data_IF_393907500902
#
_entry.id   IF_393907500902
#
_cell.length_a   1.000
_cell.length_b   1.000
_cell.length_c   1.000
_cell.angle_alpha   90.00
_cell.angle_beta   90.00
_cell.angle_gamma   90.00
#
_symmetry.space_group_name_H-M   'P 1'
#
loop_
_entity.id
_entity.type
_entity.pdbx_description
1 polymer ?
#
# COMPACT_ATOMS: atom_id res chain seq x y z
N UNK A 1 36.29 -44.68 -16.25
CA UNK A 1 35.31 -43.88 -15.17
C UNK A 1 35.08 -42.76 -14.53
N UNK A 2 36.17 -42.21 -14.61
CA UNK A 2 36.50 -40.42 -14.94
C UNK A 2 36.09 -39.48 -15.58
N UNK A 3 35.46 -40.52 -17.12
CA UNK A 3 35.05 -39.61 -18.01
C UNK A 3 33.83 -39.71 -17.91
N UNK A 4 33.15 -40.57 -18.02
CA UNK A 4 31.45 -40.71 -17.45
C UNK A 4 30.97 -40.31 -16.18
N UNK A 5 31.76 -39.87 -15.28
CA UNK A 5 31.21 -38.73 -14.38
C UNK A 5 30.92 -37.22 -14.68
N UNK A 6 31.97 -37.38 -15.71
CA UNK A 6 31.76 -35.42 -16.15
C UNK A 6 30.99 -35.27 -17.08
N UNK A 7 30.15 -36.45 -17.72
CA UNK A 7 29.38 -36.38 -18.65
C UNK A 7 27.68 -36.08 -17.92
N UNK A 8 27.66 -37.01 -16.84
CA UNK A 8 26.50 -36.97 -15.71
C UNK A 8 26.71 -35.64 -14.86
N UNK A 9 27.10 -34.89 -14.55
CA UNK A 9 27.73 -33.48 -14.24
C UNK A 9 27.17 -32.66 -15.56
N UNK A 10 27.74 -32.44 -17.00
CA UNK A 10 27.40 -31.65 -17.73
C UNK A 10 25.94 -31.94 -18.19
N UNK A 11 25.10 -33.07 -18.06
CA UNK A 11 23.94 -33.30 -18.48
C UNK A 11 23.13 -32.49 -16.99
N UNK A 12 23.27 -32.60 -15.55
CA UNK A 12 22.81 -32.23 -14.84
C UNK A 12 22.76 -30.59 -14.57
N UNK A 13 23.66 -30.29 -15.30
CA UNK A 13 24.00 -28.55 -15.46
C UNK A 13 23.04 -28.05 -16.26
N UNK A 14 22.59 -28.61 -17.38
CA UNK A 14 21.42 -28.32 -18.23
C UNK A 14 20.06 -28.49 -18.41
N UNK A 15 19.97 -29.18 -17.24
CA UNK A 15 18.68 -29.69 -16.69
C UNK A 15 17.92 -27.95 -15.94
N UNK A 16 18.98 -27.10 -15.26
CA UNK A 16 18.69 -26.20 -14.62
C UNK A 16 18.38 -24.93 -15.59
N UNK A 17 18.70 -24.79 -16.50
CA UNK A 17 18.42 -23.48 -17.42
C UNK A 17 17.09 -23.35 -17.65
N UNK A 18 16.41 -24.71 -18.09
CA UNK A 18 14.73 -24.21 -18.40
C UNK A 18 13.86 -24.48 -17.18
N UNK A 19 14.58 -23.82 -15.71
CA UNK A 19 13.89 -23.96 -14.80
C UNK A 19 13.11 -21.86 -14.52
N UNK A 20 14.47 -21.70 -15.36
CA UNK A 20 14.52 -20.02 -14.86
C UNK A 20 13.04 -18.87 -16.50
N UNK A 21 12.67 -19.99 -17.20
CA UNK A 21 12.28 -19.64 -18.00
C UNK A 21 10.04 -19.65 -18.00
N UNK A 22 9.98 -20.15 -16.56
CA UNK A 22 8.90 -19.97 -16.87
C UNK A 22 8.18 -19.05 -15.81
N UNK A 23 9.08 -18.67 -15.15
CA UNK A 23 8.24 -17.76 -13.92
C UNK A 23 8.52 -16.65 -15.05
N UNK A 24 8.92 -15.62 -16.07
CA UNK A 24 8.52 -13.96 -16.49
C UNK A 24 7.18 -14.65 -17.19
N UNK A 25 6.99 -15.21 -17.70
CA UNK A 25 5.06 -15.54 -18.39
C UNK A 25 4.33 -15.24 -17.19
N UNK A 26 4.33 -15.71 -15.75
CA UNK A 26 3.08 -15.36 -15.44
C UNK A 26 3.26 -13.98 -14.63
N UNK A 27 4.15 -13.32 -14.69
CA UNK A 27 3.91 -11.86 -14.34
C UNK A 27 3.07 -11.06 -15.13
N UNK A 28 3.23 -11.39 -16.66
CA UNK A 28 2.26 -10.93 -17.15
C UNK A 28 0.66 -11.09 -17.51
N UNK A 29 -0.04 -11.97 -17.04
CA UNK A 29 -1.03 -12.35 -17.17
C UNK A 29 -2.03 -12.21 -15.52
N UNK A 30 -1.75 -11.57 -14.50
CA UNK A 30 -2.23 -11.08 -13.55
C UNK A 30 -3.17 -9.99 -13.96
N UNK A 31 -4.59 -10.66 -13.98
CA UNK A 31 -5.64 -9.39 -14.49
C UNK A 31 -5.35 -8.11 -13.62
N UNK A 32 -4.26 -7.33 -13.47
CA UNK A 32 -4.59 -5.99 -12.40
C UNK A 32 -6.05 -5.36 -12.74
N UNK A 33 -7.03 -6.00 -11.72
CA UNK A 33 -7.79 -5.40 -11.64
C UNK A 33 -7.51 -3.87 -11.20
N UNK A 34 -8.11 -3.05 -12.36
CA UNK A 34 -7.78 -1.51 -12.47
C UNK A 34 -8.93 -1.06 -10.92
N UNK A 35 -8.60 -1.03 -10.50
CA UNK A 35 -9.83 -0.52 -9.15
C UNK A 35 -9.42 1.03 -8.90
N UNK A 36 -8.85 1.35 -10.34
CA UNK A 36 -8.82 2.87 -10.56
C UNK A 36 -10.50 3.37 -10.74
N UNK A 37 -10.99 2.94 -11.35
CA UNK A 37 -12.47 3.47 -11.93
C UNK A 37 -13.19 3.34 -10.71
N UNK A 38 -13.52 2.55 -9.60
CA UNK A 38 -13.75 2.61 -8.22
C UNK A 38 -13.47 4.01 -7.35
N UNK A 39 -12.20 4.01 -7.33
CA UNK A 39 -11.73 4.34 -6.47
C UNK A 39 -11.80 6.19 -6.66
N UNK A 40 -12.67 6.21 -8.18
CA UNK A 40 -12.65 8.23 -8.83
C UNK A 40 -14.15 8.19 -8.30
N UNK A 41 -14.90 7.36 -7.85
CA UNK A 41 -16.37 7.28 -7.20
C UNK A 41 -16.42 7.84 -5.77
N UNK A 42 -15.56 7.60 -4.83
CA UNK A 42 -15.85 7.77 -3.72
C UNK A 42 -15.17 9.28 -3.00
N UNK A 43 -16.50 9.81 -2.52
CA UNK A 43 -15.79 11.69 -2.23
C UNK A 43 -14.92 11.51 -0.53
N UNK A 44 -13.71 11.80 -0.42
CA UNK A 44 -13.00 11.83 0.05
C UNK A 44 -12.76 13.13 0.51
N UNK A 45 -12.81 13.96 1.48
CA UNK A 45 -11.94 15.24 1.82
C UNK A 45 -11.14 15.03 3.52
N UNK A 46 -10.06 15.15 2.95
CA UNK A 46 -9.00 15.49 4.18
C UNK A 46 -8.50 17.04 5.13
N UNK A 47 -8.47 17.39 5.70
CA UNK A 47 -8.64 18.67 6.07
C UNK A 47 -8.14 18.60 7.53
N UNK A 48 -7.35 19.69 7.73
CA UNK A 48 -6.61 20.99 6.97
C UNK A 48 -5.38 20.23 6.48
N UNK A 49 -4.97 20.68 5.31
CA UNK A 49 -3.64 20.52 4.21
C UNK A 49 -3.03 21.71 3.89
N UNK A 50 -1.75 22.27 4.29
CA UNK A 50 -1.26 21.10 4.85
C UNK A 50 -1.37 21.05 6.67
N UNK A 51 -1.25 19.89 6.88
CA UNK A 51 -1.55 19.60 8.77
C UNK A 51 -0.38 19.89 9.44
N UNK A 52 -0.84 20.87 10.12
CA UNK A 52 -0.72 21.57 11.29
C UNK A 52 -0.15 21.51 13.14
N UNK A 53 -1.89 20.92 13.15
CA UNK A 53 -1.92 20.95 14.62
C UNK A 53 -1.81 19.35 15.13
N UNK A 54 -0.72 18.23 14.56
CA UNK A 54 -0.90 17.24 14.84
C UNK A 54 -1.59 16.21 14.74
N UNK A 55 -2.93 16.60 14.27
CA UNK A 55 -3.99 16.04 13.89
C UNK A 55 -4.57 16.37 12.40
N UNK A 56 -5.66 15.75 11.57
CA UNK A 56 -6.40 15.82 10.44
C UNK A 56 -7.20 15.42 10.52
N UNK A 57 -8.62 15.33 9.76
CA UNK A 57 -9.95 14.79 10.00
C UNK A 57 -10.37 13.87 8.36
N UNK A 58 -10.55 13.08 8.80
CA UNK A 58 -11.13 12.28 6.86
C UNK A 58 -12.45 12.35 6.99
N UNK A 59 -13.37 13.10 5.59
CA UNK A 59 -14.91 13.15 5.70
C UNK A 59 -14.82 12.47 4.28
N UNK A 60 -16.14 11.47 4.26
CA UNK A 60 -16.16 10.74 3.37
C UNK A 60 -17.29 10.52 3.66
N UNK A 61 -18.23 9.84 2.35
CA UNK A 61 -19.80 9.21 1.53
C UNK A 61 -19.45 7.55 2.01
N UNK A 62 -18.41 6.99 2.28
CA UNK A 62 -18.39 5.54 2.71
C UNK A 62 -17.82 5.42 4.02
N UNK A 63 -18.20 4.13 4.65
CA UNK A 63 -17.93 3.44 5.77
C UNK A 63 -16.35 3.73 5.64
N UNK A 64 -15.75 3.95 6.91
CA UNK A 64 -14.13 3.60 6.81
C UNK A 64 -13.89 1.94 7.83
N UNK A 65 -13.36 1.38 7.69
CA UNK A 65 -13.01 0.15 8.18
C UNK A 65 -11.76 0.35 8.89
N UNK A 66 -10.53 1.02 8.34
CA UNK A 66 -9.06 1.34 8.55
C UNK A 66 -8.42 2.40 8.28
N UNK A 67 -8.09 3.20 8.86
CA UNK A 67 -6.85 4.01 8.40
C UNK A 67 -5.76 4.08 8.97
N UNK A 68 -4.62 4.02 8.09
CA UNK A 68 -3.70 3.94 7.83
C UNK A 68 -2.58 4.82 7.12
N UNK A 69 -1.69 5.35 8.54
CA UNK A 69 -0.78 6.73 7.88
C UNK A 69 0.49 6.11 7.81
N UNK A 70 1.51 6.28 7.00
CA UNK A 70 2.73 6.03 6.47
C UNK A 70 3.64 6.88 6.04
N UNK A 71 4.92 6.57 6.63
CA UNK A 71 6.17 8.21 5.78
C UNK A 71 6.15 7.66 4.04
N UNK A 72 7.09 8.20 3.45
CA UNK A 72 7.38 7.84 2.02
C UNK A 72 7.70 6.41 2.11
N UNK A 73 8.49 6.05 2.79
CA UNK A 73 9.64 4.78 3.25
C UNK A 73 8.56 3.83 3.70
N UNK A 74 7.27 3.95 3.89
CA UNK A 74 6.46 2.89 4.01
C UNK A 74 6.14 2.78 5.72
N UNK A 75 6.63 3.38 6.18
CA UNK A 75 6.55 3.08 7.86
C UNK A 75 5.31 3.40 8.50
N UNK A 76 5.43 2.50 8.96
CA UNK A 76 3.65 2.56 9.86
C UNK A 76 3.47 4.06 11.12
N UNK A 77 3.14 5.33 11.03
CA UNK A 77 2.87 6.36 12.07
C UNK A 77 2.08 6.07 12.90
N UNK A 78 0.74 5.45 12.47
CA UNK A 78 -0.37 5.75 12.99
C UNK A 78 -1.62 4.43 11.80
N UNK A 79 -2.28 3.92 13.07
CA UNK A 79 -2.85 2.92 12.08
C UNK A 79 -4.24 2.81 12.88
N UNK A 80 -5.57 2.38 12.58
CA UNK A 80 -6.63 2.02 13.55
C UNK A 80 -7.56 1.46 12.72
N UNK A 81 -8.21 0.61 13.35
CA UNK A 81 -9.40 -0.10 12.26
C UNK A 81 -10.72 0.04 13.71
N UNK A 82 -11.88 0.28 12.41
CA UNK A 82 -12.60 0.83 13.03
C UNK A 82 -14.11 -0.59 12.81
N UNK A 83 -15.05 -0.78 14.02
CA UNK A 83 -15.71 -1.80 14.08
C UNK A 83 -17.23 -1.29 14.00
N UNK A 84 -17.34 -0.17 13.64
CA UNK A 84 -18.71 0.92 13.41
C UNK A 84 -18.11 1.39 12.72
N UNK A 85 -19.86 1.69 11.89
CA UNK A 85 -19.62 3.04 10.37
C UNK A 85 -18.91 3.78 11.02
N UNK A 86 -18.11 5.02 10.32
CA UNK A 86 -17.16 6.11 10.39
C UNK A 86 -17.20 6.67 9.06
N UNK A 87 -17.95 8.09 8.98
CA UNK A 87 -17.62 8.46 7.96
C UNK A 87 -17.33 9.75 8.13
N UNK A 88 -16.89 10.22 9.35
CA UNK A 88 -15.90 11.05 9.35
C UNK A 88 -15.07 11.04 10.95
N UNK A 89 -14.01 10.80 10.69
CA UNK A 89 -12.84 10.58 11.77
C UNK A 89 -11.77 11.65 11.89
N UNK A 90 -11.43 11.81 13.02
CA UNK A 90 -10.28 12.65 13.35
C UNK A 90 -8.98 11.58 13.87
N UNK A 91 -8.04 11.97 13.11
CA UNK A 91 -6.21 11.33 12.93
C UNK A 91 -5.83 11.92 13.62
N UNK A 92 -5.44 11.66 15.37
CA UNK A 92 -4.29 12.04 15.78
C UNK A 92 -2.85 11.34 15.89
N UNK A 93 -1.77 12.50 15.24
CA UNK A 93 -0.80 12.06 15.51
C UNK A 93 0.38 12.55 16.10
N UNK A 94 1.26 11.33 16.91
CA UNK A 94 2.20 11.80 17.76
C UNK A 94 3.13 12.63 17.14
N UNK A 95 3.65 13.72 17.50
CA UNK A 95 4.38 14.89 16.95
C UNK A 95 5.53 14.04 15.72
N UNK A 96 4.54 13.84 14.46
CA UNK A 96 5.23 13.89 13.66
C UNK A 96 5.99 14.87 13.22
N UNK A 97 6.94 14.00 12.17
CA UNK A 97 8.05 15.11 11.56
C UNK A 97 7.62 15.64 9.82
N UNK A 98 8.16 16.71 9.81
CA UNK A 98 7.97 17.97 8.55
C UNK A 98 7.76 16.60 7.53
N UNK A 99 7.03 16.46 6.61
CA UNK A 99 7.13 16.05 5.19
C UNK A 99 5.74 15.33 4.67
N UNK A 100 6.54 14.40 3.65
CA UNK A 100 4.95 14.27 3.01
C UNK A 100 4.57 12.75 3.86
N UNK A 101 3.15 12.21 4.00
CA UNK A 101 3.16 11.12 4.04
C UNK A 101 1.78 10.74 3.54
N UNK A 102 1.72 9.19 3.46
CA UNK A 102 -0.06 8.61 2.75
C UNK A 102 -0.31 8.10 3.93
N UNK A 103 -1.58 8.29 3.31
CA UNK A 103 -3.00 7.97 4.09
C UNK A 103 -3.42 6.78 3.48
N UNK A 104 -3.80 5.93 3.76
CA UNK A 104 -4.02 4.63 3.12
C UNK A 104 -5.76 4.24 3.88
N UNK A 105 -6.46 4.12 3.14
CA UNK A 105 -8.19 4.38 3.83
C UNK A 105 -8.71 2.80 3.00
N UNK A 106 -9.09 2.39 4.02
CA UNK A 106 -9.74 1.15 3.67
C UNK A 106 -11.40 1.05 3.97
N UNK A 107 -12.10 1.02 3.33
CA UNK A 107 -13.49 1.12 3.41
C UNK A 107 -14.56 0.15 3.80
N UNK A 108 -15.60 -0.62 4.35
CA UNK A 108 -16.18 -1.79 5.03
C UNK A 108 -16.63 -2.42 3.74
N UNK A 109 -16.25 -2.57 2.36
CA UNK A 109 -16.88 -2.76 0.66
C UNK A 109 -15.24 -3.99 0.45
N UNK A 110 -13.98 -3.42 1.09
CA UNK A 110 -12.87 -3.48 0.74
C UNK A 110 -12.02 -2.72 0.20
N UNK A 111 -12.58 -1.45 -0.53
CA UNK A 111 -12.39 -0.46 -1.62
C UNK A 111 -11.20 0.09 -0.98
N UNK A 112 -10.04 0.03 -1.41
CA UNK A 112 -8.63 1.00 -1.26
C UNK A 112 -8.41 2.36 -1.58
N UNK A 113 -8.15 3.43 -0.93
CA UNK A 113 -7.68 4.64 -0.91
C UNK A 113 -6.61 5.18 -0.70
N UNK A 114 -5.73 5.61 -1.45
CA UNK A 114 -4.14 6.08 -0.97
C UNK A 114 -4.18 7.47 -1.40
N UNK A 115 -3.96 8.47 -0.18
CA UNK A 115 -3.93 10.08 -0.79
C UNK A 115 -2.78 10.42 0.20
N UNK A 116 -1.93 11.13 -0.42
CA UNK A 116 -1.08 12.21 0.27
C UNK A 116 -1.27 12.73 0.88
N UNK A 117 -0.64 13.64 1.60
CA UNK A 117 -0.63 14.80 2.89
C UNK A 117 0.86 15.32 2.78
N UNK A 118 0.79 16.67 3.06
CA UNK A 118 1.98 17.24 3.69
C UNK A 118 1.68 17.44 5.42
N UNK A 119 2.62 17.14 5.90
CA UNK A 119 2.59 17.82 7.84
C UNK A 119 3.78 19.14 7.95
N UNK A 120 3.40 19.96 8.12
CA UNK A 120 4.15 21.14 8.70
C UNK A 120 4.26 20.90 10.01
N UNK A 121 5.48 21.57 10.52
CA UNK A 121 5.90 21.86 11.74
C UNK A 121 4.69 22.61 12.65
N UNK A 122 4.67 22.28 13.46
CA UNK A 122 3.30 23.25 14.99
C UNK A 122 4.32 23.92 15.25
N UNK A 123 4.17 25.60 14.56
CA UNK A 123 4.64 26.82 15.60
C UNK A 123 3.78 26.32 16.89
#
# INVERSE_FOLDING_TARGET
MKKSLLFIFLLILTLTIQAQKDTTNVIGTLPKKDNSRESANINISIFPIPVRDNSFTIKTDRDISLVRVTNIIGQDIFRIQYNSSQQLVRIPLDNPKRGMYLVTIIFSDGIRVVKKIMIEESE
#
